data_IF_114751874040
#
_entry.id   IF_114751874040
#
_cell.length_a   1.000
_cell.length_b   1.000
_cell.length_c   1.000
_cell.angle_alpha   90.00
_cell.angle_beta   90.00
_cell.angle_gamma   90.00
#
_symmetry.space_group_name_H-M   'P 1'
#
loop_
_entity.id
_entity.type
_entity.pdbx_description
1 polymer ?
#
# COMPACT_ATOMS: atom_id res chain seq x y z
N UNK A 1 16.22 15.45 6.28
CA UNK A 1 15.49 15.57 4.37
C UNK A 1 14.63 15.59 4.97
N UNK A 2 13.67 14.72 5.52
CA UNK A 2 12.00 14.60 5.72
C UNK A 2 11.53 15.87 6.56
N UNK A 3 12.26 15.72 7.17
CA UNK A 3 12.17 17.60 8.71
C UNK A 3 12.55 19.05 7.30
N UNK A 4 13.37 18.77 6.10
CA UNK A 4 13.56 20.05 6.00
C UNK A 4 12.21 19.88 4.69
N UNK A 5 11.47 19.26 4.37
CA UNK A 5 10.13 19.44 4.10
C UNK A 5 9.18 20.30 4.49
N UNK A 6 9.08 19.93 5.71
CA UNK A 6 8.39 20.46 6.40
C UNK A 6 8.24 21.67 6.97
N UNK A 7 9.71 22.84 6.84
CA UNK A 7 10.49 23.72 6.97
C UNK A 7 9.56 24.79 5.75
N UNK A 8 9.35 23.62 4.57
CA UNK A 8 8.85 25.14 3.17
C UNK A 8 7.39 24.44 2.89
N UNK A 9 6.89 23.93 4.07
CA UNK A 9 5.57 23.07 3.80
C UNK A 9 4.23 24.43 3.16
N UNK A 10 4.26 25.50 3.01
CA UNK A 10 3.55 27.00 2.90
C UNK A 10 4.15 27.09 1.24
N UNK A 11 4.87 26.20 0.65
CA UNK A 11 5.19 26.39 -0.85
C UNK A 11 3.83 25.69 -1.48
N UNK A 12 2.85 26.51 -2.36
CA UNK A 12 1.94 25.47 -3.15
C UNK A 12 2.25 24.55 -3.82
N UNK A 13 1.50 23.57 -4.05
CA UNK A 13 1.65 22.43 -4.97
C UNK A 13 2.29 22.46 -6.21
N UNK A 14 1.22 23.10 -6.81
CA UNK A 14 1.45 23.95 -7.79
C UNK A 14 2.41 24.72 -8.46
N UNK A 15 2.90 25.28 -7.21
CA UNK A 15 4.31 26.10 -7.55
C UNK A 15 5.33 25.14 -8.32
N UNK A 16 4.97 24.11 -7.31
CA UNK A 16 6.56 23.18 -7.39
C UNK A 16 6.03 22.45 -8.87
N UNK A 17 4.74 21.93 -9.18
CA UNK A 17 4.96 21.28 -10.91
C UNK A 17 5.21 22.30 -11.45
N UNK A 18 4.96 23.52 -11.44
CA UNK A 18 5.64 24.58 -12.56
C UNK A 18 6.91 24.48 -12.52
N UNK A 19 7.78 24.72 -11.25
CA UNK A 19 9.31 24.66 -11.29
C UNK A 19 9.84 23.64 -11.46
N UNK A 20 9.08 22.46 -11.60
CA UNK A 20 9.97 20.96 -11.50
C UNK A 20 9.54 20.53 -12.66
N UNK A 21 8.64 21.27 -13.81
CA UNK A 21 8.08 20.74 -15.68
C UNK A 21 7.74 19.49 -15.98
N UNK A 22 6.98 18.54 -14.95
CA UNK A 22 7.26 17.09 -15.18
C UNK A 22 6.69 16.84 -16.35
N UNK A 23 6.77 15.78 -17.27
CA UNK A 23 6.11 14.85 -18.26
C UNK A 23 4.59 15.14 -18.12
N UNK A 24 4.11 16.02 -18.31
CA UNK A 24 2.67 16.06 -18.72
C UNK A 24 1.72 14.49 -18.34
N UNK A 25 1.03 14.10 -18.22
CA UNK A 25 0.50 12.68 -17.86
C UNK A 25 -1.75 13.46 -17.56
N UNK A 26 -2.62 12.76 -18.75
CA UNK A 26 -3.81 12.77 -17.90
C UNK A 26 -4.37 11.38 -17.17
N UNK A 27 -3.21 10.57 -17.04
CA UNK A 27 -3.90 9.52 -16.12
C UNK A 27 -2.64 9.31 -15.19
N UNK A 28 -2.13 10.21 -14.68
CA UNK A 28 -1.25 10.05 -12.89
C UNK A 28 -1.30 11.53 -12.88
N UNK A 29 -1.35 11.44 -11.44
CA UNK A 29 -0.70 12.85 -10.59
C UNK A 29 0.79 13.22 -11.11
N UNK A 30 0.92 14.01 -11.11
CA UNK A 30 2.68 15.33 -11.46
C UNK A 30 4.20 14.26 -11.20
N UNK A 31 3.69 14.34 -9.98
CA UNK A 31 4.82 14.22 -8.48
C UNK A 31 4.75 12.96 -8.09
N UNK A 32 3.61 12.48 -7.35
CA UNK A 32 3.34 11.07 -7.02
C UNK A 32 2.09 10.59 -6.96
N UNK A 33 2.33 9.20 -7.01
CA UNK A 33 0.79 8.14 -7.39
C UNK A 33 0.00 7.95 -5.64
N UNK A 34 1.17 7.71 -4.72
CA UNK A 34 0.72 7.07 -3.53
C UNK A 34 0.73 8.95 -2.42
N UNK A 35 -0.39 8.38 -1.70
CA UNK A 35 -0.62 9.49 -1.15
C UNK A 35 -0.89 9.00 0.55
N UNK A 36 -0.19 9.66 1.54
CA UNK A 36 -0.12 9.31 3.26
C UNK A 36 -0.70 10.57 3.74
N UNK A 37 -1.74 10.54 4.35
CA UNK A 37 -2.22 11.66 5.11
C UNK A 37 -2.14 10.92 6.82
N UNK A 38 -1.62 11.91 7.55
CA UNK A 38 -2.24 11.66 9.21
C UNK A 38 -3.04 12.76 9.46
N UNK A 39 -4.44 12.30 9.78
CA UNK A 39 -5.56 13.06 10.21
C UNK A 39 -5.46 13.12 11.83
N UNK A 40 -5.07 14.10 12.15
CA UNK A 40 -5.49 14.36 13.85
C UNK A 40 -6.21 15.25 14.23
N UNK A 41 -7.15 16.05 13.92
CA UNK A 41 -8.16 16.49 14.16
C UNK A 41 -9.61 15.89 14.54
N UNK A 42 -9.55 16.75 15.86
CA UNK A 42 -11.07 16.07 16.59
C UNK A 42 -12.20 16.26 15.36
N UNK A 43 -12.61 15.05 16.07
CA UNK A 43 -14.46 15.05 14.93
C UNK A 43 -14.98 15.91 15.27
N UNK A 44 -15.87 16.80 14.56
CA UNK A 44 -17.13 17.95 14.77
C UNK A 44 -18.39 17.14 15.75
N UNK A 45 -17.78 17.35 16.92
CA UNK A 45 -18.88 17.31 18.17
C UNK A 45 -19.89 18.54 17.30
N UNK A 46 -21.13 17.55 17.08
CA UNK A 46 -22.13 18.69 17.14
C UNK A 46 -22.91 18.40 18.23
N UNK A 47 -22.56 19.53 19.28
CA UNK A 47 -23.47 19.55 20.67
C UNK A 47 -25.35 20.02 20.25
N UNK A 48 -26.00 19.45 20.22
CA UNK A 48 -27.38 20.28 19.51
C UNK A 48 -28.43 19.49 20.89
N UNK A 49 -28.92 20.63 21.36
CA UNK A 49 -29.61 20.52 22.92
C UNK A 49 -30.49 19.27 22.93
N UNK A 50 -30.75 18.38 23.29
CA UNK A 50 -32.14 17.31 23.26
C UNK A 50 -31.66 16.37 21.61
N UNK A 51 -30.64 16.33 21.08
CA UNK A 51 -30.63 15.68 19.97
C UNK A 51 -28.88 14.58 20.00
N UNK A 52 -29.08 13.73 19.61
CA UNK A 52 -27.88 12.31 19.55
C UNK A 52 -27.50 12.72 18.05
N UNK A 53 -26.43 13.14 17.27
CA UNK A 53 -26.04 13.46 16.49
C UNK A 53 -24.82 12.05 15.99
N UNK A 54 -24.76 11.44 14.82
CA UNK A 54 -23.98 10.20 14.52
C UNK A 54 -23.63 10.86 12.86
N UNK A 55 -22.15 10.90 12.89
CA UNK A 55 -21.98 11.45 11.10
C UNK A 55 -22.05 10.02 10.54
N UNK A 56 -23.29 10.61 9.71
CA UNK A 56 -23.28 9.01 8.26
C UNK A 56 -22.20 8.97 7.64
N UNK A 57 -21.38 8.44 6.53
CA UNK A 57 -20.64 8.24 5.36
C UNK A 57 -21.45 8.58 4.48
N UNK A 58 -20.98 10.23 3.97
CA UNK A 58 -21.74 10.74 2.92
C UNK A 58 -21.29 9.68 1.36
N UNK A 59 -21.57 9.72 0.66
CA UNK A 59 -21.17 9.35 -1.21
C UNK A 59 -19.18 10.02 -1.26
N UNK A 60 -18.42 8.58 -1.66
CA UNK A 60 -17.10 9.16 -1.45
C UNK A 60 -17.30 9.87 -3.19
N UNK A 61 -16.53 11.01 -3.27
CA UNK A 61 -15.68 11.07 -4.55
C UNK A 61 -14.72 9.82 -4.95
N UNK A 62 -14.78 9.71 -6.53
CA UNK A 62 -14.03 9.10 -6.72
C UNK A 62 -12.39 9.45 -6.45
N UNK A 63 -11.34 7.97 -6.18
CA UNK A 63 -9.88 8.54 -5.75
C UNK A 63 -9.37 9.55 -6.56
N UNK A 64 -8.25 10.06 -6.15
CA UNK A 64 -7.61 11.25 -6.87
C UNK A 64 -6.36 11.00 -7.06
N UNK A 65 -5.65 10.13 -6.19
CA UNK A 65 -4.90 9.52 -6.50
C UNK A 65 -4.48 7.76 -6.68
N UNK A 66 -3.64 6.60 -7.35
CA UNK A 66 -3.65 5.52 -7.30
C UNK A 66 -3.96 5.00 -5.91
N UNK A 67 -3.34 5.12 -5.41
CA UNK A 67 -3.77 4.69 -3.44
C UNK A 67 -3.58 6.30 -2.72
N UNK A 68 -4.02 6.16 -1.53
CA UNK A 68 -4.60 7.00 -0.33
C UNK A 68 -4.72 6.10 0.94
N UNK A 69 -4.02 6.49 1.37
CA UNK A 69 -3.61 5.92 2.80
C UNK A 69 -3.57 7.33 4.10
N UNK A 70 -5.28 7.49 4.46
CA UNK A 70 -5.79 8.16 5.74
C UNK A 70 -5.28 7.24 6.68
N UNK A 71 -4.82 8.20 7.86
CA UNK A 71 -4.69 7.82 9.13
C UNK A 71 -5.17 8.43 10.21
N UNK A 72 -5.77 7.67 11.36
CA UNK A 72 -6.52 8.36 12.50
C UNK A 72 -6.45 7.98 13.91
N UNK A 73 -5.18 8.93 15.06
CA UNK A 73 -5.95 8.59 16.07
C UNK A 73 -6.85 8.48 16.37
N UNK A 74 -7.28 7.15 17.37
CA UNK A 74 -8.28 6.53 17.95
C UNK A 74 -8.14 7.33 19.68
N UNK A 75 -8.98 7.47 20.33
CA UNK A 75 -8.98 7.99 21.75
C UNK A 75 -9.95 7.52 22.34
N UNK A 76 -9.67 6.54 23.61
CA UNK A 76 -10.94 6.67 24.26
C UNK A 76 -11.95 7.44 25.82
N UNK A 77 -13.18 7.38 26.07
CA UNK A 77 -13.68 7.86 26.98
C UNK A 77 -12.88 9.10 27.94
N UNK A 78 -11.58 8.75 28.53
CA UNK A 78 -10.90 9.55 28.83
C UNK A 78 -9.71 9.98 28.40
N UNK A 79 -10.06 10.41 26.96
CA UNK A 79 -9.03 11.13 26.03
C UNK A 79 -7.52 10.57 26.39
N UNK A 80 -7.22 9.09 26.07
CA UNK A 80 -6.40 8.51 26.66
C UNK A 80 -5.92 7.99 24.83
N UNK A 81 -5.00 7.65 23.93
CA UNK A 81 -4.35 7.44 22.88
C UNK A 81 -4.96 5.68 22.87
N UNK A 82 -6.10 5.37 22.07
CA UNK A 82 -6.72 4.20 21.88
C UNK A 82 -6.31 3.77 20.55
N UNK A 83 -5.50 3.68 20.34
CA UNK A 83 -4.96 2.68 18.62
C UNK A 83 -4.92 3.71 17.34
N UNK A 84 -4.79 2.97 16.52
CA UNK A 84 -4.87 4.13 15.06
C UNK A 84 -5.22 3.25 14.05
N UNK A 85 -6.82 4.43 13.04
CA UNK A 85 -7.41 3.82 12.33
C UNK A 85 -6.73 4.06 10.44
N UNK A 86 -6.66 3.56 10.00
CA UNK A 86 -6.27 3.58 8.62
C UNK A 86 -7.44 3.09 7.35
N UNK A 87 -7.44 4.22 6.97
CA UNK A 87 -8.79 4.15 5.30
C UNK A 87 -7.82 3.97 4.44
N UNK A 88 -7.89 3.02 3.40
CA UNK A 88 -7.09 2.83 2.25
C UNK A 88 -7.87 3.60 1.01
N UNK A 89 -8.12 4.39 0.29
CA UNK A 89 -8.46 4.06 -0.90
C UNK A 89 -7.61 4.05 -2.19
N UNK A 90 -8.74 3.96 -3.04
CA UNK A 90 -7.78 3.28 -4.36
C UNK A 90 -8.65 3.60 -6.47
N UNK A 91 -7.91 3.97 -7.27
CA UNK A 91 -8.22 4.02 -8.63
C UNK A 91 -8.98 2.80 -8.45
N UNK A 92 -10.24 2.67 -8.99
CA UNK A 92 -10.83 1.09 -9.40
C UNK A 92 -10.01 0.72 -10.90
N UNK A 93 -9.95 1.41 -11.56
CA UNK A 93 -9.07 1.41 -12.54
C UNK A 93 -8.09 0.57 -12.74
N UNK A 94 -7.21 0.75 -11.31
CA UNK A 94 -5.83 0.18 -11.51
C UNK A 94 -5.94 -1.27 -10.72
N UNK A 95 -6.42 -1.29 -9.37
CA UNK A 95 -6.40 -1.99 -8.76
C UNK A 95 -7.88 -2.80 -8.44
N UNK A 96 -7.88 -4.32 -8.46
CA UNK A 96 -8.73 -4.95 -7.81
C UNK A 96 -9.07 -4.81 -6.14
N UNK A 97 -9.95 -5.27 -5.31
CA UNK A 97 -10.48 -5.20 -4.21
C UNK A 97 -9.49 -5.91 -3.14
N UNK A 98 -9.05 -7.40 -3.86
CA UNK A 98 -8.65 -7.95 -3.65
C UNK A 98 -7.22 -8.04 -3.38
N UNK A 99 -6.03 -7.24 -3.91
CA UNK A 99 -5.30 -6.90 -4.49
C UNK A 99 -5.19 -5.64 -3.30
N UNK A 100 -5.91 -4.54 -3.06
CA UNK A 100 -5.54 -3.59 -2.11
C UNK A 100 -6.12 -4.14 -0.73
N UNK A 101 -7.05 -5.08 -0.45
CA UNK A 101 -7.17 -5.38 0.92
C UNK A 101 -5.54 -6.41 1.41
N UNK A 102 -4.78 -7.24 0.27
CA UNK A 102 -3.55 -7.79 0.34
C UNK A 102 -2.36 -6.54 0.76
N UNK A 103 -2.63 -5.16 0.29
CA UNK A 103 -1.51 -4.06 0.33
C UNK A 103 -1.94 -4.26 1.72
N UNK A 104 -3.28 -3.77 2.15
CA UNK A 104 -3.42 -3.06 3.50
C UNK A 104 -2.73 -4.23 4.62
N UNK A 105 -3.23 -5.46 4.73
CA UNK A 105 -2.76 -6.70 5.18
C UNK A 105 -1.05 -6.58 5.18
N UNK A 106 -0.56 -6.17 4.30
CA UNK A 106 1.38 -6.32 4.55
C UNK A 106 2.21 -4.74 4.85
N UNK A 107 1.00 -3.75 4.76
CA UNK A 107 1.33 -3.18 5.24
C UNK A 107 1.07 -3.04 7.24
N UNK A 108 -0.12 -3.54 7.42
CA UNK A 108 0.09 -3.99 8.86
C UNK A 108 1.29 -4.51 9.32
N UNK A 109 1.64 -5.56 8.67
CA UNK A 109 2.64 -6.42 9.12
C UNK A 109 4.16 -5.99 8.92
N UNK A 110 4.40 -4.85 7.92
CA UNK A 110 5.48 -4.52 7.86
C UNK A 110 5.51 -3.43 9.36
N UNK A 111 4.22 -2.83 9.58
CA UNK A 111 4.19 -2.30 11.04
C UNK A 111 4.62 -2.41 12.25
N UNK A 112 4.02 -4.21 12.27
CA UNK A 112 4.29 -4.70 13.78
C UNK A 112 5.60 -5.48 13.76
N UNK A 113 5.87 -5.43 12.52
CA UNK A 113 7.66 -5.87 12.53
C UNK A 113 8.59 -5.11 12.62
N UNK A 114 8.63 -3.94 12.02
CA UNK A 114 9.35 -2.70 13.25
C UNK A 114 9.22 -2.04 14.50
N UNK A 115 8.02 -1.95 14.44
CA UNK A 115 7.42 -1.77 16.19
C UNK A 115 8.23 -2.82 16.78
N UNK A 116 8.26 -4.04 16.17
CA UNK A 116 8.69 -4.95 17.19
C UNK A 116 9.79 -4.93 17.37
N UNK A 117 10.78 -4.78 16.69
CA UNK A 117 12.10 -4.85 16.83
C UNK A 117 12.83 -3.46 15.45
N UNK A 118 12.76 -2.16 16.38
CA UNK A 118 12.89 -0.94 15.94
C UNK A 118 14.41 -0.86 15.62
N UNK A 119 15.26 -1.57 16.22
CA UNK A 119 16.81 -1.82 15.55
C UNK A 119 17.33 -2.39 14.60
N UNK A 120 16.28 -3.48 14.13
CA UNK A 120 16.70 -4.28 13.00
C UNK A 120 16.95 -3.47 11.63
N UNK A 121 17.87 -3.51 10.82
CA UNK A 121 17.77 -3.07 9.60
C UNK A 121 16.52 -3.53 8.31
N UNK A 122 16.12 -2.16 7.97
CA UNK A 122 14.97 -2.06 6.82
C UNK A 122 14.92 -3.56 6.14
N UNK A 123 16.00 -3.45 5.49
CA UNK A 123 16.33 -4.53 4.47
C UNK A 123 15.82 -6.03 5.02
N UNK A 124 15.68 -6.13 6.18
CA UNK A 124 15.31 -7.58 7.26
C UNK A 124 13.86 -8.00 7.08
N UNK A 125 12.99 -6.92 6.62
CA UNK A 125 11.51 -6.71 7.35
C UNK A 125 11.05 -7.20 6.11
N UNK A 126 10.27 -8.37 6.32
CA UNK A 126 9.78 -9.20 5.57
C UNK A 126 8.41 -8.57 5.03
N UNK A 127 7.94 -8.30 4.08
CA UNK A 127 6.32 -7.68 3.51
C UNK A 127 5.60 -9.17 3.21
N UNK A 128 5.72 -10.33 3.05
CA UNK A 128 5.20 -10.64 2.45
C UNK A 128 5.02 -11.57 3.63
N UNK A 129 3.70 -12.13 3.79
CA UNK A 129 3.33 -13.28 4.65
C UNK A 129 3.79 -14.94 4.74
N UNK A 130 4.54 -15.76 5.35
CA UNK A 130 4.58 -16.98 5.41
C UNK A 130 4.29 -17.48 4.46
N UNK A 131 3.21 -18.14 4.25
CA UNK A 131 2.13 -18.34 2.97
C UNK A 131 2.26 -17.76 1.10
N UNK A 132 2.43 -16.40 1.40
CA UNK A 132 2.76 -15.82 0.53
C UNK A 132 4.48 -16.06 -0.18
N UNK A 133 4.80 -16.42 0.61
CA UNK A 133 6.63 -15.92 0.50
C UNK A 133 6.64 -17.87 0.30
N UNK A 134 6.12 -18.67 0.46
CA UNK A 134 6.15 -20.30 0.19
C UNK A 134 5.72 -20.17 -1.40
N UNK A 135 4.35 -19.75 -1.49
CA UNK A 135 3.72 -19.80 -3.37
C UNK A 135 4.91 -19.23 -4.03
N UNK A 136 5.44 -18.27 -3.51
CA UNK A 136 6.42 -17.38 -4.91
C UNK A 136 7.50 -18.58 -5.02
N UNK A 137 8.30 -18.90 -3.83
CA UNK A 137 9.63 -19.50 -3.41
C UNK A 137 9.36 -20.98 -4.18
N UNK A 138 8.06 -21.44 -3.89
CA UNK A 138 8.33 -23.24 -3.64
C UNK A 138 7.00 -23.30 -4.55
N UNK A 139 5.73 -23.05 -4.40
CA UNK A 139 5.00 -23.64 -5.10
C UNK A 139 4.71 -23.01 -6.83
N UNK A 140 5.06 -21.99 -7.06
CA UNK A 140 5.24 -21.47 -8.37
C UNK A 140 6.40 -21.65 -8.77
N UNK A 141 7.28 -22.42 -8.15
CA UNK A 141 8.73 -22.89 -8.66
C UNK A 141 9.14 -24.74 -8.87
N UNK A 142 7.77 -25.70 -8.18
CA UNK A 142 8.05 -26.53 -8.41
C UNK A 142 7.76 -27.10 -9.90
N UNK A 143 8.68 -27.17 -10.65
CA UNK A 143 8.64 -27.43 -11.87
C UNK A 143 9.76 -28.03 -12.11
N UNK A 144 10.34 -28.83 -11.64
CA UNK A 144 11.16 -29.73 -11.43
C UNK A 144 10.87 -31.00 -12.04
N UNK A 145 10.96 -31.40 -13.29
CA UNK A 145 10.38 -32.69 -13.95
C UNK A 145 11.69 -33.88 -14.26
N UNK A 146 11.70 -34.82 -14.02
CA UNK A 146 12.79 -35.86 -14.30
C UNK A 146 12.60 -35.98 -16.07
N UNK A 147 14.04 -35.33 -16.54
CA UNK A 147 13.68 -35.28 -18.07
C UNK A 147 15.46 -36.71 -17.96
N UNK A 148 15.07 -37.54 -19.38
CA UNK A 148 15.47 -38.20 -19.48
C UNK A 148 17.34 -37.96 -20.43
N UNK A 149 18.18 -38.58 -19.35
CA UNK A 149 19.73 -38.08 -19.85
C UNK A 149 19.85 -37.87 -21.36
N UNK A 150 19.26 -37.94 -22.07
CA UNK A 150 19.38 -38.10 -23.93
C UNK A 150 19.56 -36.98 -24.29
N UNK A 151 20.83 -36.65 -25.57
CA UNK A 151 21.15 -35.73 -25.95
C UNK A 151 19.97 -35.59 -26.93
N UNK A 152 20.11 -34.37 -27.32
CA UNK A 152 19.16 -34.15 -28.67
C UNK A 152 19.07 -34.53 -30.11
N UNK A 153 20.45 -34.86 -30.11
CA UNK A 153 20.71 -36.12 -31.58
C UNK A 153 20.05 -37.39 -31.31
N UNK A 154 20.33 -38.02 -30.01
CA UNK A 154 20.28 -39.38 -29.75
C UNK A 154 18.46 -39.74 -29.80
N UNK A 155 17.70 -38.11 -29.19
CA UNK A 155 16.16 -38.21 -29.86
C UNK A 155 15.59 -37.83 -30.92
N UNK A 156 16.55 -37.38 -31.49
CA UNK A 156 16.17 -37.47 -33.36
C UNK A 156 15.88 -38.39 -33.71
N UNK A 157 17.23 -39.36 -33.69
CA UNK A 157 17.53 -40.77 -34.15
C UNK A 157 16.97 -41.82 -33.90
N UNK A 158 16.46 -41.42 -32.77
CA UNK A 158 15.19 -42.59 -31.88
C UNK A 158 14.09 -42.31 -32.56
N UNK A 159 13.92 -40.87 -32.91
CA UNK A 159 12.40 -40.91 -33.62
C UNK A 159 12.21 -41.28 -35.63
N UNK A 160 13.87 -40.94 -36.13
CA UNK A 160 13.54 -41.65 -37.52
C UNK A 160 13.54 -42.80 -37.33
N UNK A 161 13.92 -43.75 -36.74
CA UNK A 161 14.04 -44.96 -36.35
C UNK A 161 12.93 -45.31 -36.52
N UNK A 162 11.78 -45.04 -36.44
CA UNK A 162 10.44 -45.61 -36.05
C UNK A 162 9.32 -45.30 -36.94
#
# INVERSE_FOLDING_TARGET
>A
RALDAYAHQDVPFERLVEELAPARSMARHPLFQVMLALQNNTDPDLDLPGLHTTVLPGPQPPEKFDLSLTLRETFDDAARPHGVRGQLGYATDLFEHGTVEAIAERFVRVLEAVTARPADPVDRVQVLSTGERERVLVEWNDTARPLAGATLPELLSAQAAR
#
